data_IF_519791743193
#
_entry.id   IF_519791743193
#
_cell.length_a   1.000
_cell.length_b   1.000
_cell.length_c   1.000
_cell.angle_alpha   90.00
_cell.angle_beta   90.00
_cell.angle_gamma   90.00
#
_symmetry.space_group_name_H-M   'P 1'
#
loop_
_entity.id
_entity.type
_entity.pdbx_description
1 polymer ?
#
# COMPACT_ATOMS: atom_id res chain seq x y z
N UNK A 1 -20.48 -30.99 22.85
CA UNK A 1 -19.20 -30.76 22.29
C UNK A 1 -19.17 -29.64 22.45
N UNK A 2 -17.60 -28.92 22.30
CA UNK A 2 -16.93 -27.66 22.53
C UNK A 2 -16.88 -27.55 21.00
N UNK A 3 -17.49 -26.24 20.77
CA UNK A 3 -17.84 -25.72 19.26
C UNK A 3 -16.69 -25.47 18.97
N UNK A 4 -15.76 -26.19 18.15
CA UNK A 4 -14.81 -25.58 17.86
C UNK A 4 -14.50 -24.74 16.49
N UNK A 5 -14.76 -23.46 17.07
CA UNK A 5 -14.87 -22.48 16.00
C UNK A 5 -13.46 -21.80 15.83
N UNK A 6 -12.83 -21.61 14.98
CA UNK A 6 -11.57 -21.06 14.72
C UNK A 6 -11.80 -20.19 14.08
N UNK A 7 -11.08 -18.98 14.12
CA UNK A 7 -10.72 -18.03 13.04
C UNK A 7 -9.03 -18.16 12.59
N UNK A 8 -9.17 -18.40 11.17
CA UNK A 8 -7.80 -18.23 10.64
C UNK A 8 -7.98 -17.06 9.70
N UNK A 9 -6.41 -16.38 9.92
CA UNK A 9 -5.77 -15.39 8.82
C UNK A 9 -4.46 -15.85 7.95
N UNK A 10 -4.93 -16.27 7.06
CA UNK A 10 -4.10 -17.15 6.19
C UNK A 10 -3.18 -15.64 5.32
N UNK A 11 -2.12 -15.73 4.89
CA UNK A 11 -1.14 -14.79 3.77
C UNK A 11 -1.21 -15.61 2.54
N UNK A 12 -1.73 -14.76 1.78
CA UNK A 12 -2.16 -14.93 0.19
C UNK A 12 -0.63 -14.31 -0.61
N UNK A 13 -0.52 -14.83 -1.94
CA UNK A 13 0.57 -13.76 -3.18
C UNK A 13 -0.64 -12.56 -3.26
N UNK A 14 0.23 -11.61 -3.15
CA UNK A 14 -0.14 -10.00 -3.42
C UNK A 14 -0.42 -10.05 -4.97
N UNK A 15 -2.05 -10.01 -5.14
CA UNK A 15 -2.26 -9.70 -6.51
C UNK A 15 -2.93 -8.07 -6.70
N UNK A 16 -3.39 -7.45 -5.42
CA UNK A 16 -3.61 -6.02 -5.03
C UNK A 16 -2.68 -5.22 -5.54
N UNK A 17 -3.13 -4.05 -6.23
CA UNK A 17 -2.20 -3.12 -6.21
C UNK A 17 -1.84 -2.08 -5.20
N UNK A 18 -0.70 -2.20 -5.28
CA UNK A 18 0.07 -1.03 -4.05
C UNK A 18 0.31 -1.87 -2.48
N UNK A 19 -0.35 -3.67 -2.65
CA UNK A 19 -0.92 -4.45 -1.51
C UNK A 19 0.72 -4.61 -0.59
N UNK A 20 0.70 -4.36 0.22
CA UNK A 20 2.30 -4.97 1.26
C UNK A 20 1.76 -6.15 1.77
N UNK A 21 0.55 -6.59 1.75
CA UNK A 21 0.14 -7.97 2.14
C UNK A 21 -1.27 -8.48 1.47
N UNK A 22 -1.53 -9.34 1.34
CA UNK A 22 -2.84 -9.93 1.38
C UNK A 22 -3.16 -11.06 2.29
N UNK A 23 -4.49 -11.30 2.59
CA UNK A 23 -4.95 -12.24 3.41
C UNK A 23 -5.91 -12.53 3.52
N UNK A 24 -6.69 -13.69 3.27
CA UNK A 24 -7.60 -14.81 3.35
C UNK A 24 -8.19 -14.88 4.41
N UNK A 25 -9.41 -14.49 5.43
CA UNK A 25 -9.79 -14.05 6.22
C UNK A 25 -10.82 -15.37 6.69
N UNK A 26 -10.81 -16.46 7.45
CA UNK A 26 -11.99 -17.19 7.20
C UNK A 26 -12.50 -17.71 8.57
N UNK A 27 -13.66 -17.99 8.78
CA UNK A 27 -14.06 -18.98 10.19
C UNK A 27 -14.58 -20.23 9.95
N UNK A 28 -13.84 -20.87 10.74
CA UNK A 28 -14.17 -22.31 10.37
C UNK A 28 -15.15 -22.85 11.78
N UNK A 29 -16.25 -23.89 11.95
CA UNK A 29 -17.18 -24.25 12.55
C UNK A 29 -17.21 -25.85 12.01
N UNK A 30 -16.95 -26.82 13.08
CA UNK A 30 -17.21 -28.41 11.98
C UNK A 30 -16.71 -28.82 10.77
N UNK A 31 -14.82 -27.73 10.81
CA UNK A 31 -14.83 -28.25 9.02
C UNK A 31 -14.94 -26.87 7.58
N UNK A 32 -16.64 -26.73 8.35
CA UNK A 32 -16.83 -25.95 7.24
C UNK A 32 -16.62 -24.32 7.22
N UNK A 33 -16.70 -23.73 6.14
CA UNK A 33 -16.31 -22.49 6.29
C UNK A 33 -17.44 -21.34 6.38
N UNK A 34 -17.63 -20.68 7.61
CA UNK A 34 -19.17 -20.03 8.09
C UNK A 34 -18.37 -18.40 7.69
N UNK A 35 -19.42 -17.52 7.83
CA UNK A 35 -19.56 -15.88 8.18
C UNK A 35 -20.34 -16.00 9.48
N UNK A 36 -19.61 -14.84 10.62
CA UNK A 36 -20.11 -14.70 11.83
C UNK A 36 -21.51 -14.12 12.07
N UNK A 37 -22.25 -14.95 12.84
CA UNK A 37 -23.70 -14.45 12.70
C UNK A 37 -23.98 -13.06 13.13
N UNK A 38 -22.95 -12.39 13.82
CA UNK A 38 -22.51 -10.91 14.55
C UNK A 38 -21.44 -10.29 13.80
N UNK A 39 -21.47 -9.02 14.05
CA UNK A 39 -19.84 -7.84 13.76
C UNK A 39 -19.23 -8.92 14.97
N UNK A 40 -17.79 -8.99 14.49
CA UNK A 40 -16.54 -9.46 14.88
C UNK A 40 -15.18 -8.71 15.17
N UNK A 41 -14.36 -8.51 15.84
CA UNK A 41 -13.17 -8.01 15.56
C UNK A 41 -12.07 -8.78 15.22
N UNK A 42 -11.51 -8.18 14.25
CA UNK A 42 -10.55 -9.05 13.49
C UNK A 42 -9.35 -7.99 13.79
N UNK A 43 -7.92 -8.97 14.11
CA UNK A 43 -6.79 -8.82 13.86
C UNK A 43 -5.54 -9.50 12.77
N UNK A 44 -5.04 -8.32 12.31
CA UNK A 44 -4.14 -9.10 11.29
C UNK A 44 -3.03 -8.68 11.55
N UNK A 45 -2.00 -9.40 11.98
CA UNK A 45 -0.46 -9.14 12.60
C UNK A 45 0.16 -8.65 11.06
N UNK A 46 1.25 -7.55 11.69
CA UNK A 46 1.78 -6.80 10.36
C UNK A 46 2.66 -5.98 11.03
N UNK A 47 4.61 -5.85 10.05
CA UNK A 47 5.10 -4.80 10.74
C UNK A 47 5.25 -3.93 9.51
N UNK A 48 4.17 -3.86 8.84
CA UNK A 48 4.21 -2.19 8.19
C UNK A 48 3.04 -1.51 8.48
N UNK A 49 4.05 -0.41 8.72
CA UNK A 49 2.72 0.62 9.05
C UNK A 49 2.48 1.31 8.34
N UNK A 50 1.39 2.17 8.56
CA UNK A 50 0.59 3.66 7.75
C UNK A 50 -0.22 2.38 6.80
N UNK A 51 -0.79 1.45 6.64
CA UNK A 51 -1.32 0.87 6.03
C UNK A 51 -2.95 1.21 5.97
N UNK A 52 -3.66 0.87 5.43
CA UNK A 52 -5.28 0.53 4.91
C UNK A 52 -5.59 -0.67 5.16
N UNK A 53 -6.51 -1.25 5.62
CA UNK A 53 -7.25 -2.95 5.72
C UNK A 53 -8.37 -2.43 3.99
N UNK A 54 -8.00 -2.46 3.39
CA UNK A 54 -9.38 -2.93 2.16
C UNK A 54 -9.35 -4.03 2.07
N UNK A 55 -10.85 -4.51 1.84
CA UNK A 55 -11.76 -5.53 1.76
C UNK A 55 -11.62 -5.48 0.23
N UNK A 56 -11.35 -6.77 -0.25
CA UNK A 56 -11.62 -7.04 -1.70
C UNK A 56 -12.60 -7.76 -1.90
N UNK A 57 -13.76 -7.36 -2.77
CA UNK A 57 -14.75 -7.88 -3.09
C UNK A 57 -15.16 -8.93 -4.32
N UNK A 58 -15.84 -9.68 -4.66
CA UNK A 58 -15.77 -10.20 -5.69
C UNK A 58 -16.54 -9.92 -7.03
N UNK A 59 -16.72 -8.53 -6.93
CA UNK A 59 -17.06 -7.66 -7.68
C UNK A 59 -15.51 -7.03 -8.46
N UNK A 60 -14.45 -7.19 -8.27
CA UNK A 60 -13.18 -6.20 -8.23
C UNK A 60 -13.11 -5.25 -7.67
N UNK A 61 -14.21 -4.50 -6.82
CA UNK A 61 -14.01 -3.18 -5.68
C UNK A 61 -13.23 -3.41 -4.34
N UNK A 62 -12.67 -2.59 -3.71
CA UNK A 62 -12.95 -2.59 -2.72
C UNK A 62 -12.81 -1.29 -1.81
N UNK A 63 -12.84 -1.86 -0.45
CA UNK A 63 -13.61 -1.08 0.49
C UNK A 63 -12.61 -0.64 1.65
N UNK A 64 -12.52 0.61 2.08
CA UNK A 64 -11.37 0.93 3.40
C UNK A 64 -12.06 0.18 4.48
N UNK A 65 -11.87 -0.57 5.58
CA UNK A 65 -12.07 -0.82 6.46
C UNK A 65 -11.92 0.01 7.95
N UNK A 66 -11.60 0.86 7.77
CA UNK A 66 -10.74 1.91 8.33
C UNK A 66 -10.16 1.65 9.82
N UNK A 67 -9.64 0.33 9.83
CA UNK A 67 -8.51 -0.43 10.50
C UNK A 67 -7.81 0.60 11.17
N UNK A 68 -7.48 0.18 12.89
CA UNK A 68 -6.42 1.15 13.52
C UNK A 68 -5.47 -0.25 13.50
N UNK A 69 -4.01 0.78 13.56
CA UNK A 69 -3.20 0.26 13.93
C UNK A 69 -2.84 0.21 15.06
N UNK A 70 -2.62 -1.20 16.10
CA UNK A 70 -2.39 -0.78 17.72
C UNK A 70 -1.66 -2.44 17.58
N UNK A 71 -0.43 -2.03 18.73
CA UNK A 71 0.29 -3.50 19.32
C UNK A 71 0.75 -4.07 17.91
N UNK A 72 1.14 -3.49 16.76
CA UNK A 72 1.81 -4.64 15.67
C UNK A 72 0.91 -5.40 14.98
N UNK A 73 -0.89 -4.81 14.92
CA UNK A 73 -1.99 -5.70 14.70
C UNK A 73 -2.46 -3.99 13.65
N UNK A 74 -3.34 -4.24 12.25
CA UNK A 74 -4.48 -4.05 12.27
C UNK A 74 -5.76 -4.62 13.00
N UNK A 75 -6.11 -3.55 13.14
CA UNK A 75 -7.54 -4.08 14.35
C UNK A 75 -8.91 -3.34 13.42
N UNK A 76 -9.91 -4.43 12.78
CA UNK A 76 -11.47 -3.35 12.53
C UNK A 76 -12.37 -4.28 12.64
N UNK A 77 -13.47 -4.21 12.54
CA UNK A 77 -14.65 -4.97 13.01
C UNK A 77 -15.52 -5.44 11.30
N UNK A 78 -15.67 -6.61 11.48
CA UNK A 78 -16.56 -7.09 10.50
C UNK A 78 -17.67 -7.94 10.74
N UNK A 79 -18.66 -7.74 9.45
CA UNK A 79 -19.76 -9.06 10.03
C UNK A 79 -19.48 -10.21 8.52
N UNK A 80 -18.94 -9.97 7.74
CA UNK A 80 -18.57 -10.45 6.46
C UNK A 80 -17.03 -10.55 6.48
N UNK A 81 -16.43 -11.68 6.59
CA UNK A 81 -14.68 -12.41 6.25
C UNK A 81 -14.80 -12.95 5.00
N UNK A 82 -13.74 -12.66 4.16
CA UNK A 82 -12.81 -12.45 2.67
C UNK A 82 -11.68 -12.37 2.61
N UNK A 83 -11.39 -11.92 1.73
CA UNK A 83 -10.05 -11.60 1.28
C UNK A 83 -9.64 -10.13 1.64
N UNK A 84 -8.94 -9.98 2.23
CA UNK A 84 -8.18 -8.10 2.49
C UNK A 84 -6.97 -8.23 2.46
N UNK A 85 -6.66 -6.76 1.51
CA UNK A 85 -5.24 -6.11 1.33
C UNK A 85 -5.21 -5.10 2.38
N UNK A 86 -3.40 -5.62 2.82
CA UNK A 86 -2.70 -4.10 3.58
C UNK A 86 -2.55 -3.49 2.49
N UNK A 87 -2.96 -1.88 2.56
CA UNK A 87 -2.22 -1.14 1.02
C UNK A 87 -1.86 -0.06 1.54
N UNK A 88 -0.46 0.58 1.33
CA UNK A 88 0.25 1.02 2.01
C UNK A 88 -0.81 2.91 1.95
N UNK A 89 -0.94 3.31 3.18
CA UNK A 89 -1.72 4.81 3.05
C UNK A 89 -0.69 5.95 2.91
N UNK A 90 -0.06 5.49 1.88
CA UNK A 90 1.11 7.18 1.30
C UNK A 90 0.16 7.82 -0.28
N UNK A 91 -0.14 9.24 0.71
CA UNK A 91 -0.36 10.24 -0.32
C UNK A 91 0.73 9.95 -1.21
N UNK A 92 0.41 9.73 -2.22
CA UNK A 92 1.27 10.03 -3.61
C UNK A 92 1.34 11.58 -3.93
N UNK A 93 2.20 12.53 -3.43
CA UNK A 93 2.39 13.77 -4.47
C UNK A 93 2.70 14.00 -5.39
N UNK A 94 2.15 14.70 -6.63
CA UNK A 94 3.19 14.88 -7.43
C UNK A 94 4.50 15.19 -7.00
N UNK A 95 5.83 14.65 -7.73
CA UNK A 95 6.64 15.61 -7.75
C UNK A 95 7.56 14.90 -6.05
N UNK A 96 6.72 14.13 -5.13
CA UNK A 96 7.33 14.17 -4.04
C UNK A 96 8.61 12.72 -4.56
N UNK A 97 9.29 12.58 -5.00
CA UNK A 97 10.29 11.77 -5.58
C UNK A 97 10.69 10.97 -4.81
N UNK A 98 11.35 11.61 -3.21
CA UNK A 98 11.94 10.62 -2.22
C UNK A 98 10.73 10.17 -1.22
N UNK A 99 9.41 10.70 -1.67
CA UNK A 99 8.32 10.23 -0.48
C UNK A 99 8.25 10.64 0.87
N UNK A 100 8.53 11.87 1.05
CA UNK A 100 8.65 12.53 2.46
C UNK A 100 7.57 12.80 2.85
N UNK A 101 6.68 13.45 1.50
CA UNK A 101 5.55 13.87 1.91
C UNK A 101 5.65 15.21 2.26
N UNK A 102 6.82 16.14 1.14
CA UNK A 102 7.17 17.63 1.12
C UNK A 102 7.96 17.44 -0.24
N UNK A 103 7.13 18.27 -0.86
CA UNK A 103 7.56 18.29 -2.62
C UNK A 103 9.03 19.98 -2.95
N UNK A 104 9.75 19.23 -2.61
CA UNK A 104 10.96 20.29 -2.71
C UNK A 104 12.48 20.14 -3.62
N UNK A 105 13.80 20.59 -3.08
CA UNK A 105 14.48 20.36 -3.94
C UNK A 105 15.54 19.40 -3.89
N UNK A 106 15.31 18.74 -2.74
CA UNK A 106 15.48 17.07 -2.02
C UNK A 106 14.78 16.03 -3.14
N UNK A 107 13.54 16.53 -3.40
CA UNK A 107 13.29 15.25 -4.36
C UNK A 107 13.84 15.55 -5.91
N UNK A 108 14.57 16.96 -6.53
CA UNK A 108 14.91 17.22 -7.53
C UNK A 108 16.05 16.17 -7.37
N UNK A 109 17.09 16.52 -6.59
CA UNK A 109 18.34 15.90 -6.15
C UNK A 109 18.03 14.06 -6.33
N UNK A 110 16.89 13.77 -5.31
CA UNK A 110 16.53 12.15 -5.44
C UNK A 110 16.26 11.65 -6.79
N UNK A 111 15.50 12.27 -7.59
CA UNK A 111 15.39 11.84 -8.81
C UNK A 111 16.39 12.24 -9.60
N UNK A 112 16.92 12.82 -9.64
CA UNK A 112 18.54 13.31 -10.52
C UNK A 112 19.70 12.16 -10.23
N UNK A 113 19.31 11.45 -8.86
CA UNK A 113 20.37 10.17 -8.21
C UNK A 113 19.95 9.32 -8.95
N UNK A 114 18.75 9.11 -8.77
CA UNK A 114 17.92 7.85 -9.70
C UNK A 114 18.45 7.29 -11.08
N UNK A 115 17.95 8.71 -11.90
CA UNK A 115 18.25 8.56 -13.15
C UNK A 115 19.86 8.30 -13.82
N UNK A 116 20.71 8.62 -12.46
CA UNK A 116 22.29 8.26 -12.48
C UNK A 116 22.24 7.19 -12.18
N UNK A 117 21.72 6.23 -11.58
CA UNK A 117 21.60 4.89 -11.12
C UNK A 117 22.16 4.57 -10.15
N UNK A 118 22.20 5.62 -9.02
CA UNK A 118 22.31 5.06 -7.57
C UNK A 118 21.58 4.53 -6.96
N UNK A 119 21.55 3.85 -5.99
CA UNK A 119 20.76 3.04 -5.24
C UNK A 119 20.63 2.84 -3.95
N UNK A 120 19.47 2.45 -3.46
CA UNK A 120 19.64 2.19 -1.65
C UNK A 120 20.47 1.26 -1.23
N UNK A 121 21.05 1.19 -0.04
CA UNK A 121 21.87 0.46 0.64
C UNK A 121 21.46 -0.68 0.49
N UNK A 122 20.23 -1.50 0.40
CA UNK A 122 20.12 -2.81 0.39
C UNK A 122 20.40 -2.78 -1.16
N UNK A 123 20.86 -2.44 -1.96
CA UNK A 123 20.95 -2.57 -3.53
C UNK A 123 19.95 -2.10 -4.57
N UNK A 124 18.41 -2.31 -4.05
CA UNK A 124 17.71 -1.53 -4.90
C UNK A 124 17.43 -0.39 -5.39
N UNK A 125 16.50 0.16 -5.85
CA UNK A 125 16.03 1.55 -6.89
C UNK A 125 15.76 2.05 -5.91
N UNK A 126 16.45 3.19 -6.26
CA UNK A 126 15.65 4.89 -5.16
C UNK A 126 14.39 4.79 -5.97
N UNK A 127 13.95 4.75 -7.05
CA UNK A 127 12.37 4.71 -7.36
C UNK A 127 11.88 3.74 -7.96
N UNK A 128 10.90 3.15 -7.14
CA UNK A 128 10.32 1.34 -7.94
C UNK A 128 9.37 2.03 -8.84
N UNK A 129 9.98 1.77 -10.15
CA UNK A 129 9.27 1.80 -11.75
C UNK A 129 7.99 0.92 -11.86
N UNK A 130 8.39 0.02 -11.15
CA UNK A 130 7.36 -0.82 -11.06
C UNK A 130 5.84 -0.60 -10.66
N UNK A 131 6.08 0.07 -9.87
CA UNK A 131 5.06 0.60 -8.59
C UNK A 131 4.57 1.80 -9.47
N UNK A 132 3.47 2.10 -10.45
CA UNK A 132 2.62 2.32 -11.08
C UNK A 132 2.30 4.12 -10.60
N UNK A 133 1.93 4.10 -9.55
CA UNK A 133 1.61 5.08 -8.61
C UNK A 133 3.17 6.21 -8.61
N UNK A 134 3.58 5.61 -7.98
CA UNK A 134 5.04 6.23 -8.16
C UNK A 134 6.13 6.91 -8.87
N UNK A 135 5.98 5.51 -10.27
CA UNK A 135 6.57 6.39 -11.62
C UNK A 135 5.42 7.31 -11.87
N UNK A 136 4.41 7.64 -12.13
CA UNK A 136 3.10 8.46 -12.64
C UNK A 136 3.49 10.01 -11.70
N UNK A 137 3.51 9.61 -10.58
CA UNK A 137 3.71 10.91 -9.78
C UNK A 137 5.60 11.45 -10.02
N UNK A 138 6.31 10.90 -10.69
CA UNK A 138 8.05 11.50 -10.88
C UNK A 138 8.18 11.28 -12.45
N UNK A 139 6.83 10.60 -13.38
CA UNK A 139 7.25 11.30 -14.74
C UNK A 139 5.88 12.19 -14.69
N UNK A 140 7.28 13.23 -14.89
CA UNK A 140 6.63 14.82 -15.06
C UNK A 140 6.15 15.52 -16.06
N UNK A 141 6.94 15.25 -16.95
CA UNK A 141 6.26 15.20 -18.60
C UNK A 141 5.48 14.35 -19.07
N UNK A 142 5.35 13.01 -18.54
CA UNK A 142 4.23 11.72 -19.12
C UNK A 142 4.56 11.44 -20.45
N UNK A 143 6.00 11.29 -20.67
CA UNK A 143 6.83 10.52 -22.08
C UNK A 143 6.86 9.30 -21.21
N UNK A 144 6.71 8.65 -20.12
CA UNK A 144 6.73 7.32 -19.69
C UNK A 144 8.19 6.67 -19.97
N UNK A 145 8.98 7.78 -19.49
CA UNK A 145 10.05 7.23 -19.22
C UNK A 145 10.91 8.57 -18.13
N UNK A 146 11.41 8.03 -16.81
CA UNK A 146 12.22 8.89 -16.13
C UNK A 146 13.31 9.52 -16.94
N UNK A 147 13.60 10.46 -16.94
CA UNK A 147 14.54 11.40 -17.20
C UNK A 147 14.85 12.63 -16.81
N UNK A 148 15.93 13.62 -17.60
CA UNK A 148 16.88 14.95 -17.04
C UNK A 148 15.30 16.22 -17.51
N UNK A 149 14.75 15.38 -18.36
CA UNK A 149 13.52 16.28 -18.57
C UNK A 149 12.65 16.17 -17.28
N UNK A 150 12.20 15.51 -16.75
CA UNK A 150 11.33 15.06 -15.81
C UNK A 150 11.79 16.15 -14.39
N UNK A 151 13.18 15.72 -14.48
CA UNK A 151 14.08 17.10 -13.00
C UNK A 151 13.71 18.22 -13.61
N UNK A 152 13.74 18.61 -14.94
CA UNK A 152 13.40 20.30 -15.42
C UNK A 152 12.05 20.78 -14.88
N UNK A 153 11.18 20.02 -15.45
CA UNK A 153 9.79 20.22 -15.21
C UNK A 153 9.24 19.67 -13.69
N UNK A 154 10.06 19.12 -12.26
CA UNK A 154 10.19 19.18 -10.91
C UNK A 154 10.63 20.43 -10.65
N UNK A 155 11.50 20.75 -10.91
CA UNK A 155 12.29 22.45 -10.48
C UNK A 155 11.22 23.67 -10.84
N UNK A 156 11.01 23.66 -12.39
CA UNK A 156 9.74 24.35 -12.81
C UNK A 156 8.48 24.73 -11.93
N UNK A 157 7.95 23.20 -11.78
CA UNK A 157 6.72 23.10 -10.35
C UNK A 157 6.96 23.74 -9.15
N UNK A 158 7.99 22.95 -8.58
CA UNK A 158 7.94 23.55 -7.42
C UNK A 158 8.51 25.09 -7.20
N UNK A 159 9.18 25.89 -8.36
CA UNK A 159 9.36 26.97 -8.11
C UNK A 159 7.99 28.33 -8.37
N UNK A 160 6.87 27.61 -9.70
CA UNK A 160 5.80 27.96 -9.25
C UNK A 160 5.08 27.73 -7.96
N UNK A 161 4.90 26.83 -7.14
CA UNK A 161 4.44 26.36 -6.06
C UNK A 161 5.13 26.74 -4.41
N UNK A 162 6.26 27.69 -4.55
CA UNK A 162 7.09 28.21 -3.56
C UNK A 162 6.72 29.38 -2.64
#
# INVERSE_FOLDING_TARGET
MQEDTVLNVAKLENTFENSVATYDITLQKDGAVIQPDSTITVKIPSNAENCKVMWLKDDGTAEDMNAKYTDGCYVFTTDHLSVYALVQDKTILTGDANQDGIINVNDVTYLQMHISGNKNTDGSALIDETNKQLFDCVDMNKDGKLSVSDVTELQIYISNNN
#
